data_IF_191386848155
#
_entry.id   IF_191386848155
#
_cell.length_a   1.000
_cell.length_b   1.000
_cell.length_c   1.000
_cell.angle_alpha   90.00
_cell.angle_beta   90.00
_cell.angle_gamma   90.00
#
_symmetry.space_group_name_H-M   'P 1'
#
loop_
_entity.id
_entity.type
_entity.pdbx_description
1 polymer ?
#
# COMPACT_ATOMS: atom_id res chain seq x y z
N UNK A 1 16.94 18.66 -11.21
CA UNK A 1 17.45 17.75 -10.23
C UNK A 1 16.77 16.53 -10.25
N UNK A 2 16.83 15.58 -10.26
CA UNK A 2 16.54 13.73 -10.84
C UNK A 2 16.64 13.31 -9.51
N UNK A 3 15.40 12.91 -9.62
CA UNK A 3 14.92 11.53 -8.25
C UNK A 3 14.91 10.47 -8.92
N UNK A 4 14.79 9.30 -8.25
CA UNK A 4 14.01 7.88 -8.63
C UNK A 4 13.29 7.48 -7.31
N UNK A 5 12.00 6.77 -8.06
CA UNK A 5 10.73 6.57 -7.10
C UNK A 5 10.97 5.07 -6.72
N UNK A 6 10.23 5.00 -5.62
CA UNK A 6 9.87 3.40 -5.37
C UNK A 6 8.48 3.19 -4.74
N UNK A 7 8.11 2.23 -5.07
CA UNK A 7 6.56 2.34 -4.79
C UNK A 7 6.43 1.05 -3.81
N UNK A 8 5.86 0.77 -2.31
CA UNK A 8 5.79 -0.24 -1.54
C UNK A 8 3.92 -0.21 -1.35
N UNK A 9 3.67 -1.37 -1.35
CA UNK A 9 2.39 -1.68 -1.02
C UNK A 9 2.23 -1.72 0.61
N UNK A 10 1.03 -0.51 1.10
CA UNK A 10 0.67 -0.64 2.18
C UNK A 10 0.20 -1.51 2.54
N UNK A 11 -0.85 -2.20 3.77
CA UNK A 11 -1.19 -2.50 4.27
C UNK A 11 -2.64 -2.88 3.82
N UNK A 12 -2.96 -4.07 3.20
CA UNK A 12 -4.52 -3.88 2.06
C UNK A 12 -5.49 -3.40 2.76
N UNK A 13 -6.00 -4.15 4.41
CA UNK A 13 -6.87 -4.32 5.04
C UNK A 13 -6.56 -4.03 6.68
N UNK A 14 -7.41 -2.98 7.08
CA UNK A 14 -6.92 -2.69 8.49
C UNK A 14 -8.46 -3.14 8.90
N UNK A 15 -8.64 -4.03 9.97
CA UNK A 15 -10.33 -4.17 10.87
C UNK A 15 -9.91 -3.13 11.98
N UNK A 16 -10.39 -2.33 12.19
CA UNK A 16 -10.54 -1.13 13.59
C UNK A 16 -11.98 -1.20 14.13
N UNK A 17 -11.29 -1.69 15.25
CA UNK A 17 -12.61 -1.94 16.07
C UNK A 17 -13.03 -1.67 17.27
N UNK A 18 -11.28 -0.71 17.70
CA UNK A 18 -10.86 0.35 19.09
C UNK A 18 -9.97 1.02 18.62
N UNK A 19 -9.45 1.67 19.65
CA UNK A 19 -8.82 3.01 19.37
C UNK A 19 -7.45 2.21 19.34
N UNK A 20 -6.53 1.67 20.01
CA UNK A 20 -5.79 0.89 20.04
C UNK A 20 -5.44 0.11 18.61
N UNK A 21 -6.41 -0.17 18.02
CA UNK A 21 -6.33 -0.94 16.47
C UNK A 21 -5.72 -0.02 15.69
N UNK A 22 -6.06 1.19 15.51
CA UNK A 22 -6.15 2.65 15.02
C UNK A 22 -4.57 2.71 15.36
N UNK A 23 -4.52 2.79 16.38
CA UNK A 23 -2.47 3.23 16.64
C UNK A 23 -1.80 2.28 16.20
N UNK A 24 -2.02 0.86 16.33
CA UNK A 24 -1.51 -0.05 15.53
C UNK A 24 -1.06 0.53 14.22
N UNK A 25 -2.29 0.68 13.40
CA UNK A 25 -2.76 0.83 12.22
C UNK A 25 -1.15 2.01 11.80
N UNK A 26 -1.23 3.07 12.38
CA UNK A 26 -0.45 4.30 12.18
C UNK A 26 0.62 3.89 12.48
N UNK A 27 1.35 2.85 13.37
CA UNK A 27 2.89 2.32 13.75
C UNK A 27 3.12 1.97 13.01
N UNK A 28 2.15 0.71 12.57
CA UNK A 28 2.45 0.17 10.77
C UNK A 28 3.08 1.05 9.75
N UNK A 29 2.06 2.29 9.33
CA UNK A 29 2.62 2.91 8.41
C UNK A 29 3.87 3.60 8.75
N UNK A 30 3.87 4.00 9.59
CA UNK A 30 5.08 4.85 10.20
C UNK A 30 6.51 3.96 10.47
N UNK A 31 6.53 2.46 10.72
CA UNK A 31 7.63 1.89 10.82
C UNK A 31 8.13 0.91 9.11
N UNK A 32 6.66 1.30 8.17
CA UNK A 32 7.59 0.97 6.91
C UNK A 32 8.30 2.47 6.45
N UNK A 33 7.53 3.59 6.96
CA UNK A 33 8.35 4.81 6.15
C UNK A 33 9.89 5.02 6.90
N UNK A 34 10.05 4.68 8.02
CA UNK A 34 11.36 4.67 8.87
C UNK A 34 12.30 3.85 8.14
N UNK A 35 11.65 2.24 7.99
CA UNK A 35 12.73 1.45 7.57
C UNK A 35 12.85 1.82 6.05
N UNK A 36 12.60 2.31 5.39
CA UNK A 36 13.05 3.05 3.78
C UNK A 36 13.85 3.90 3.93
N UNK A 37 13.38 5.12 4.68
CA UNK A 37 14.61 6.59 5.21
C UNK A 37 15.66 5.85 5.96
N UNK A 38 16.01 4.74 6.29
CA UNK A 38 17.21 4.26 6.50
C UNK A 38 18.03 3.80 5.54
N UNK A 39 17.07 3.51 4.34
CA UNK A 39 18.15 2.98 3.26
C UNK A 39 18.05 4.07 2.35
N UNK A 40 17.77 5.65 2.92
CA UNK A 40 18.08 6.59 1.91
C UNK A 40 16.63 7.40 1.35
N UNK A 41 15.52 6.78 1.42
CA UNK A 41 14.47 6.97 0.83
C UNK A 41 13.59 8.26 1.56
N UNK A 42 13.18 8.91 1.01
CA UNK A 42 12.01 9.86 1.70
C UNK A 42 10.56 9.60 0.66
N UNK A 43 9.44 9.89 2.15
CA UNK A 43 8.10 9.29 1.58
C UNK A 43 7.87 10.63 0.46
N UNK A 44 7.05 10.75 -0.08
CA UNK A 44 6.49 11.48 -1.09
C UNK A 44 4.74 11.54 -1.23
N UNK A 45 4.20 10.16 -0.49
CA UNK A 45 3.34 10.55 -1.38
C UNK A 45 2.17 9.05 -1.10
N UNK A 46 1.17 8.68 -0.40
CA UNK A 46 0.61 7.64 -0.92
C UNK A 46 -0.65 7.93 -1.46
N UNK A 47 -0.60 6.96 -2.62
CA UNK A 47 -1.64 6.72 -3.56
C UNK A 47 -2.59 5.60 -3.64
N UNK A 48 -4.04 5.77 -3.89
CA UNK A 48 -4.88 4.86 -4.31
C UNK A 48 -4.96 3.95 -5.62
N UNK A 49 -4.37 2.75 -5.38
CA UNK A 49 -4.93 2.10 -6.84
C UNK A 49 -6.31 1.00 -7.10
N UNK A 50 -6.96 1.35 -8.00
CA UNK A 50 -8.09 0.44 -7.76
C UNK A 50 -7.11 -0.53 -9.12
N UNK A 51 -7.77 -2.11 -8.31
CA UNK A 51 -7.24 -3.17 -9.19
C UNK A 51 -8.56 -4.29 -9.62
N UNK A 52 -8.73 -4.51 -10.28
CA UNK A 52 -9.75 -5.33 -11.08
C UNK A 52 -9.32 -6.66 -11.33
N UNK A 53 -10.09 -7.51 -10.46
CA UNK A 53 -9.63 -8.85 -11.50
C UNK A 53 -11.01 -9.71 -12.19
N UNK A 54 -10.45 -10.11 -13.35
CA UNK A 54 -11.28 -9.70 -14.53
C UNK A 54 -12.13 -11.57 -14.00
N UNK A 55 -12.86 -11.63 -14.64
CA UNK A 55 -13.71 -12.73 -14.30
C UNK A 55 -13.29 -14.14 -14.95
N UNK A 56 -12.36 -14.06 -15.64
CA UNK A 56 -12.14 -15.20 -16.05
C UNK A 56 -10.82 -15.77 -15.02
N UNK A 57 -10.20 -14.78 -14.19
CA UNK A 57 -8.75 -15.14 -13.21
C UNK A 57 -9.71 -15.55 -11.87
N UNK A 58 -11.15 -14.66 -11.86
CA UNK A 58 -11.83 -14.94 -10.59
C UNK A 58 -12.39 -16.47 -10.66
N UNK A 59 -12.79 -16.76 -11.67
CA UNK A 59 -13.58 -18.34 -12.20
C UNK A 59 -12.64 -19.04 -11.58
N UNK A 60 -11.24 -19.32 -12.03
CA UNK A 60 -10.22 -20.13 -11.85
C UNK A 60 -9.75 -19.70 -10.28
N UNK A 61 -9.89 -18.98 -9.61
CA UNK A 61 -9.51 -18.93 -8.43
C UNK A 61 -10.48 -18.83 -7.44
N UNK A 62 -11.94 -18.15 -8.02
CA UNK A 62 -12.89 -18.60 -6.99
C UNK A 62 -14.11 -18.78 -7.24
N UNK A 63 -14.47 -18.88 -8.06
CA UNK A 63 -15.97 -18.90 -9.20
C UNK A 63 -16.41 -17.92 -8.42
N UNK A 64 -16.31 -16.70 -9.20
CA UNK A 64 -17.26 -15.45 -8.74
C UNK A 64 -16.78 -14.66 -9.53
N UNK A 65 -17.68 -13.35 -9.21
CA UNK A 65 -17.69 -12.25 -11.02
C UNK A 65 -16.29 -11.34 -10.43
N UNK A 66 -16.68 -10.79 -11.47
CA UNK A 66 -15.46 -9.44 -11.28
C UNK A 66 -15.80 -8.73 -10.22
N UNK A 67 -14.64 -8.52 -9.25
CA UNK A 67 -14.20 -7.77 -8.28
C UNK A 67 -13.19 -6.45 -8.35
N UNK A 68 -13.49 -5.17 -8.02
CA UNK A 68 -12.65 -4.52 -7.93
C UNK A 68 -12.42 -4.13 -6.62
N UNK A 69 -10.92 -4.22 -6.14
CA UNK A 69 -10.64 -3.96 -4.91
C UNK A 69 -9.51 -2.57 -5.02
N UNK A 70 -9.38 -1.96 -4.01
CA UNK A 70 -9.13 -0.66 -3.63
C UNK A 70 -7.79 -1.04 -2.65
N UNK A 71 -6.22 -0.30 -2.93
CA UNK A 71 -4.77 -0.30 -2.46
C UNK A 71 -4.47 0.57 -2.45
N UNK A 72 -3.39 0.77 -0.84
CA UNK A 72 -2.91 1.83 -0.89
C UNK A 72 -1.64 2.06 -1.32
N UNK A 73 -0.76 2.59 -1.64
CA UNK A 73 0.45 2.43 -2.51
C UNK A 73 1.58 3.17 -1.98
N UNK A 74 1.84 3.68 -1.25
CA UNK A 74 3.52 4.77 -0.85
C UNK A 74 4.36 4.66 -1.69
N UNK A 75 4.27 6.05 -1.94
CA UNK A 75 5.17 6.18 -2.99
C UNK A 75 6.82 6.95 -2.47
N UNK A 76 8.10 6.46 -2.52
CA UNK A 76 9.27 7.05 -1.93
C UNK A 76 10.09 7.57 -2.74
N UNK A 77 10.61 8.60 -2.78
CA UNK A 77 11.73 9.01 -3.68
C UNK A 77 13.44 9.33 -3.05
N UNK A 78 14.10 9.19 -3.53
CA UNK A 78 15.60 9.87 -3.11
C UNK A 78 16.01 10.19 -4.71
N UNK A 79 16.84 11.06 -4.27
CA UNK A 79 18.08 11.81 -5.30
C UNK A 79 18.91 11.29 -5.80
N UNK A 80 19.05 11.20 -6.93
CA UNK A 80 19.98 10.45 -8.05
C UNK A 80 21.32 10.87 -8.03
#
# INVERSE_FOLDING_TARGET
MNFEYKCVAAPKELIIKKQSDMDKAVAGFANIINNEAVQGWEFYSMEQIATTVPVGCLGALFGKKEETTYSNMLIFRRAR
#
